data_IF_387214089671
#
_entry.id   IF_387214089671
#
_cell.length_a   1.000
_cell.length_b   1.000
_cell.length_c   1.000
_cell.angle_alpha   90.00
_cell.angle_beta   90.00
_cell.angle_gamma   90.00
#
_symmetry.space_group_name_H-M   'P 1'
#
loop_
_entity.id
_entity.type
_entity.pdbx_description
1 polymer ?
#
# COMPACT_ATOMS: atom_id res chain seq x y z
N UNK A 1 21.65 -19.52 -48.23
CA UNK A 1 20.80 -20.83 -49.13
C UNK A 1 21.12 -21.99 -47.90
N UNK A 2 20.29 -22.77 -47.26
CA UNK A 2 19.69 -23.68 -47.18
C UNK A 2 18.67 -23.84 -46.08
N UNK A 3 17.78 -24.41 -46.14
CA UNK A 3 15.90 -24.21 -45.55
C UNK A 3 15.85 -25.11 -44.00
N UNK A 4 15.36 -24.84 -43.38
CA UNK A 4 14.65 -25.36 -41.94
C UNK A 4 14.18 -26.93 -42.57
N UNK A 5 13.99 -27.40 -41.34
CA UNK A 5 12.88 -28.21 -41.35
C UNK A 5 11.99 -28.07 -40.27
N UNK A 6 10.57 -27.99 -40.66
CA UNK A 6 9.51 -27.97 -39.28
C UNK A 6 9.26 -29.07 -39.11
N UNK A 7 8.97 -29.53 -37.72
CA UNK A 7 8.14 -31.01 -36.77
C UNK A 7 6.79 -30.39 -36.68
N UNK A 8 6.09 -31.05 -37.27
CA UNK A 8 5.09 -31.09 -36.75
C UNK A 8 5.02 -32.38 -36.08
N UNK A 9 3.67 -32.34 -34.75
CA UNK A 9 3.72 -33.44 -33.84
C UNK A 9 2.28 -33.81 -33.92
N UNK A 10 1.74 -34.15 -34.69
CA UNK A 10 0.18 -35.09 -34.47
C UNK A 10 0.01 -36.12 -33.59
N UNK A 11 -0.70 -35.51 -32.30
CA UNK A 11 -1.25 -36.87 -31.81
C UNK A 11 -2.45 -36.97 -32.18
N UNK A 12 -2.95 -38.00 -31.93
CA UNK A 12 -4.25 -38.63 -32.52
C UNK A 12 -5.12 -38.70 -30.65
N UNK A 13 -6.25 -38.85 -31.19
CA UNK A 13 -7.56 -39.05 -30.05
C UNK A 13 -7.57 -40.72 -30.35
N UNK A 14 -7.70 -41.77 -29.17
CA UNK A 14 -8.17 -43.01 -29.42
C UNK A 14 -9.37 -42.41 -28.26
N UNK A 15 -10.96 -42.78 -28.79
CA UNK A 15 -11.94 -43.73 -27.80
C UNK A 15 -12.16 -44.97 -27.76
N UNK A 16 -12.08 -45.72 -26.68
CA UNK A 16 -12.64 -46.74 -26.67
C UNK A 16 -14.14 -46.81 -25.60
N UNK A 17 -15.03 -46.97 -26.45
CA UNK A 17 -16.50 -47.62 -25.58
C UNK A 17 -16.37 -48.87 -25.09
N UNK A 18 -17.47 -49.21 -23.96
CA UNK A 18 -18.31 -50.05 -23.53
C UNK A 18 -17.42 -51.23 -22.49
N UNK A 19 -18.03 -51.73 -21.73
CA UNK A 19 -19.41 -52.41 -21.29
C UNK A 19 -20.09 -52.64 -19.79
N UNK A 20 -21.02 -52.50 -19.69
CA UNK A 20 -21.87 -52.75 -18.69
C UNK A 20 -21.77 -54.04 -18.01
N UNK A 21 -21.74 -54.08 -16.79
CA UNK A 21 -22.22 -55.16 -16.30
C UNK A 21 -23.03 -55.28 -14.64
N UNK A 22 -23.93 -55.43 -14.54
CA UNK A 22 -25.14 -55.60 -13.75
C UNK A 22 -24.61 -56.37 -12.43
N UNK A 23 -24.34 -55.93 -11.04
CA UNK A 23 -24.36 -56.92 -9.70
C UNK A 23 -25.57 -56.18 -9.08
N UNK A 24 -26.35 -56.43 -8.66
CA UNK A 24 -27.45 -55.94 -7.62
C UNK A 24 -26.88 -56.49 -6.20
N UNK A 25 -26.31 -56.01 -5.30
CA UNK A 25 -26.21 -57.11 -3.88
C UNK A 25 -26.82 -55.94 -3.00
N UNK A 26 -28.05 -55.93 -2.10
CA UNK A 26 -28.79 -55.19 -1.04
C UNK A 26 -27.43 -55.05 -0.06
N UNK A 27 -28.02 -53.85 0.99
CA UNK A 27 -28.19 -53.43 2.07
C UNK A 27 -26.67 -53.35 3.10
N UNK A 28 -26.56 -52.46 3.46
CA UNK A 28 -25.47 -51.77 4.55
C UNK A 28 -25.77 -50.43 4.85
N UNK A 29 -26.87 -49.84 5.92
CA UNK A 29 -27.12 -48.16 6.01
C UNK A 29 -26.29 -48.09 7.39
N UNK A 30 -24.80 -47.74 7.10
CA UNK A 30 -24.53 -46.63 7.95
C UNK A 30 -24.71 -45.75 8.00
N UNK A 31 -24.86 -45.15 8.87
CA UNK A 31 -25.29 -43.22 8.78
C UNK A 31 -24.05 -42.72 8.26
N UNK A 32 -24.30 -42.07 7.56
CA UNK A 32 -22.89 -40.62 7.09
C UNK A 32 -23.30 -39.53 8.32
N UNK A 33 -21.80 -39.64 8.80
CA UNK A 33 -21.72 -38.42 10.12
C UNK A 33 -21.84 -36.96 8.71
N UNK A 34 -22.84 -36.00 9.45
CA UNK A 34 -23.16 -35.09 8.81
C UNK A 34 -21.68 -34.03 9.04
N UNK A 35 -20.63 -34.07 8.51
CA UNK A 35 -19.73 -33.15 8.69
C UNK A 35 -20.57 -32.02 8.09
N UNK A 36 -20.58 -30.90 9.13
CA UNK A 36 -21.12 -29.54 8.89
C UNK A 36 -19.81 -28.69 8.43
N UNK A 37 -19.59 -28.81 7.12
CA UNK A 37 -18.97 -27.97 6.57
C UNK A 37 -19.84 -25.92 7.89
N UNK A 38 -18.99 -25.94 8.50
CA UNK A 38 -19.23 -23.71 9.12
C UNK A 38 -17.99 -23.33 7.87
N UNK A 39 -18.70 -23.11 6.64
CA UNK A 39 -18.17 -22.16 6.09
C UNK A 39 -18.69 -21.05 6.75
N UNK A 40 -17.51 -20.31 7.39
CA UNK A 40 -17.21 -19.00 7.97
C UNK A 40 -17.69 -18.20 6.36
N UNK A 41 -18.98 -17.70 6.53
CA UNK A 41 -19.53 -16.70 5.45
C UNK A 41 -18.50 -15.57 6.07
N UNK A 42 -17.59 -15.29 5.42
CA UNK A 42 -16.74 -13.72 5.46
C UNK A 42 -17.75 -12.65 5.45
N UNK A 43 -17.97 -12.57 6.60
CA UNK A 43 -19.43 -11.06 6.59
C UNK A 43 -18.57 -10.07 6.16
N UNK A 44 -19.24 -9.83 4.62
CA UNK A 44 -18.91 -8.21 4.42
C UNK A 44 -19.07 -7.51 4.82
N UNK A 45 -17.65 -6.33 5.04
CA UNK A 45 -17.76 -4.74 5.46
C UNK A 45 -19.14 -3.99 5.44
N UNK A 46 -19.16 -3.81 6.68
CA UNK A 46 -20.92 -2.86 6.71
C UNK A 46 -20.47 -1.37 5.76
N UNK A 47 -21.06 -0.86 5.81
CA UNK A 47 -21.15 0.53 5.44
C UNK A 47 -21.78 1.43 6.00
N UNK A 48 -21.16 2.56 6.18
CA UNK A 48 -22.19 3.85 7.41
C UNK A 48 -22.95 4.73 6.74
N UNK A 49 -23.40 5.65 7.24
CA UNK A 49 -24.33 6.71 6.74
C UNK A 49 -23.88 7.51 5.54
N UNK A 50 -22.29 7.73 5.69
CA UNK A 50 -21.70 8.28 5.11
C UNK A 50 -21.43 7.83 3.21
N UNK A 51 -21.92 6.59 3.13
CA UNK A 51 -21.02 5.29 2.44
C UNK A 51 -19.86 4.52 2.34
N UNK A 52 -18.97 5.02 3.60
CA UNK A 52 -17.70 4.76 3.64
C UNK A 52 -17.82 2.74 4.23
N UNK A 53 -16.85 2.00 3.67
CA UNK A 53 -16.67 0.89 4.67
C UNK A 53 -15.92 0.93 5.36
N UNK A 54 -17.09 0.15 6.88
CA UNK A 54 -16.50 0.35 8.42
C UNK A 54 -15.40 -1.19 8.61
N UNK A 55 -13.98 -0.13 8.86
CA UNK A 55 -12.85 -1.84 8.71
C UNK A 55 -13.25 -2.36 10.62
N UNK A 56 -12.72 -3.54 10.36
CA UNK A 56 -13.22 -4.11 11.96
C UNK A 56 -11.79 -4.17 12.17
N UNK A 57 -11.82 -5.04 13.76
CA UNK A 57 -10.54 -4.96 14.18
C UNK A 57 -9.48 -4.49 15.29
N UNK A 58 -10.28 -3.19 15.38
CA UNK A 58 -9.27 -1.74 15.23
C UNK A 58 -8.55 -2.33 16.59
N UNK A 59 -7.13 -1.76 16.54
CA UNK A 59 -6.03 -1.62 17.44
C UNK A 59 -5.23 -0.44 17.31
N UNK A 60 -4.33 -0.26 18.61
CA UNK A 60 -3.52 0.88 18.99
C UNK A 60 -2.38 0.13 19.39
N UNK A 61 -1.25 0.87 18.99
CA UNK A 61 -0.15 0.19 19.77
C UNK A 61 0.73 1.45 20.14
N UNK A 62 1.43 1.47 21.22
CA UNK A 62 2.55 2.73 21.37
C UNK A 62 3.61 2.37 21.29
N UNK A 63 4.31 3.63 20.49
CA UNK A 63 5.92 3.32 19.48
C UNK A 63 6.67 3.79 20.72
N UNK A 64 6.17 4.26 21.87
CA UNK A 64 7.04 5.40 22.90
C UNK A 64 8.00 6.56 22.27
N UNK A 65 7.50 6.78 20.87
CA UNK A 65 7.91 8.37 20.29
C UNK A 65 6.98 9.33 20.80
N UNK A 66 8.24 10.68 21.59
CA UNK A 66 7.31 11.04 21.98
C UNK A 66 6.95 12.69 21.59
N UNK A 67 8.12 12.80 20.62
CA UNK A 67 7.56 13.77 19.81
C UNK A 67 6.88 13.69 19.11
N UNK A 68 5.59 14.43 18.30
CA UNK A 68 4.63 14.22 17.33
C UNK A 68 5.27 14.44 16.10
N UNK A 69 5.25 13.40 14.82
CA UNK A 69 5.50 13.76 13.61
C UNK A 69 5.98 13.02 12.78
N UNK A 70 4.87 11.13 12.95
CA UNK A 70 4.90 10.43 12.15
C UNK A 70 4.03 10.82 10.87
N UNK A 71 4.96 11.09 9.81
CA UNK A 71 4.44 11.38 8.52
C UNK A 71 3.96 10.05 7.25
N UNK A 72 5.13 9.09 7.60
CA UNK A 72 4.21 8.20 6.27
C UNK A 72 4.92 6.56 7.01
N UNK A 73 4.53 5.89 6.19
CA UNK A 73 5.02 4.69 7.11
C UNK A 73 4.96 3.56 5.86
N UNK A 74 5.48 2.48 5.38
CA UNK A 74 5.72 1.35 4.60
C UNK A 74 6.51 -0.07 5.26
N UNK A 75 6.20 -1.42 5.15
CA UNK A 75 6.40 -2.29 5.08
C UNK A 75 7.86 -2.91 5.42
N UNK A 76 8.96 -3.12 6.05
CA UNK A 76 9.89 -3.45 6.10
C UNK A 76 10.28 -4.63 4.92
N UNK A 77 11.46 -4.64 4.31
CA UNK A 77 12.04 -5.76 2.81
C UNK A 77 11.41 -7.34 3.74
N UNK A 78 11.81 -7.46 5.20
CA UNK A 78 11.54 -8.55 5.73
C UNK A 78 9.65 -8.65 6.08
N UNK A 79 8.83 -7.83 5.96
CA UNK A 79 7.57 -7.96 6.26
C UNK A 79 7.20 -8.47 7.90
N UNK A 80 8.30 -8.20 9.01
CA UNK A 80 7.79 -8.31 9.82
C UNK A 80 7.58 -6.97 10.45
N UNK A 81 7.99 -5.81 10.11
CA UNK A 81 7.69 -4.56 10.55
C UNK A 81 7.65 -3.28 9.72
N UNK A 82 7.89 -2.32 9.99
CA UNK A 82 7.65 -1.04 9.46
C UNK A 82 8.82 -0.11 9.57
N UNK A 83 9.39 0.68 8.29
CA UNK A 83 9.55 1.69 8.45
C UNK A 83 9.15 3.20 8.60
N UNK A 84 9.32 4.13 9.38
CA UNK A 84 8.05 5.04 9.48
C UNK A 84 9.31 6.36 9.81
N UNK A 85 8.21 7.39 8.83
CA UNK A 85 9.31 8.47 8.11
C UNK A 85 8.82 9.56 9.66
N UNK A 86 9.91 10.42 10.22
CA UNK A 86 9.23 11.80 10.63
C UNK A 86 10.03 13.06 10.34
N UNK A 87 8.63 13.73 10.56
CA UNK A 87 9.08 15.05 9.99
C UNK A 87 10.60 15.68 10.44
N UNK A 88 10.69 16.13 11.59
CA UNK A 88 11.87 15.64 12.10
C UNK A 88 13.68 15.45 11.91
N UNK A 89 13.62 14.64 10.68
CA UNK A 89 14.46 14.06 9.89
C UNK A 89 15.08 12.70 10.18
N UNK A 90 13.91 12.16 10.78
CA UNK A 90 14.53 10.72 11.45
C UNK A 90 13.67 9.47 10.50
N UNK A 91 14.00 8.32 10.49
CA UNK A 91 13.72 7.19 9.87
C UNK A 91 13.45 6.29 10.99
N UNK A 92 12.41 6.18 11.58
CA UNK A 92 12.05 4.82 12.69
C UNK A 92 11.92 3.43 12.12
N UNK A 93 12.47 2.56 12.68
CA UNK A 93 12.03 0.97 12.31
C UNK A 93 11.34 0.25 13.49
N UNK A 94 9.98 -0.08 13.52
CA UNK A 94 9.70 -0.77 14.29
C UNK A 94 8.96 -2.43 13.88
N UNK A 95 8.36 -3.10 14.82
CA UNK A 95 8.29 -4.13 14.69
C UNK A 95 6.13 -4.03 14.66
N UNK A 96 5.64 -5.30 14.75
CA UNK A 96 4.28 -4.90 14.45
C UNK A 96 3.69 -4.64 15.58
N UNK A 97 3.85 -4.62 16.65
CA UNK A 97 3.98 -4.05 18.16
C UNK A 97 4.23 -3.08 18.10
N UNK A 98 4.41 -2.41 17.62
CA UNK A 98 5.32 -0.48 17.72
C UNK A 98 6.60 -0.64 18.60
N UNK A 99 6.85 -1.35 18.75
CA UNK A 99 8.31 -1.31 19.55
C UNK A 99 9.06 -0.54 18.12
N UNK A 100 10.17 0.51 18.67
CA UNK A 100 11.21 0.67 18.26
C UNK A 100 12.18 0.45 18.46
N UNK A 101 12.98 -0.27 16.90
CA UNK A 101 13.71 -1.23 17.04
C UNK A 101 15.68 -0.02 16.75
N UNK A 102 15.38 0.57 15.87
CA UNK A 102 16.26 1.57 15.42
C UNK A 102 15.65 2.75 15.05
N UNK A 103 16.14 4.11 15.12
CA UNK A 103 15.97 5.45 14.79
C UNK A 103 17.54 5.81 13.68
N UNK A 104 17.41 5.89 12.52
CA UNK A 104 18.25 6.48 11.71
C UNK A 104 17.89 7.97 11.11
N UNK A 105 18.76 8.89 12.49
CA UNK A 105 18.79 10.36 11.46
C UNK A 105 18.86 10.22 10.06
N UNK A 106 18.57 11.20 9.34
CA UNK A 106 18.43 11.47 7.70
C UNK A 106 19.70 12.52 7.61
N UNK A 107 20.29 12.31 6.75
CA UNK A 107 21.39 13.39 5.76
C UNK A 107 20.86 13.83 4.61
N UNK A 108 20.69 15.47 4.14
CA UNK A 108 20.67 16.33 4.63
C UNK A 108 19.12 16.31 5.55
N UNK A 109 18.97 16.98 6.57
CA UNK A 109 17.62 16.78 7.45
C UNK A 109 16.59 17.81 6.34
N UNK A 110 15.31 17.54 6.23
CA UNK A 110 14.76 18.20 5.45
C UNK A 110 12.90 17.67 6.31
N UNK A 111 11.74 18.21 5.77
CA UNK A 111 10.68 17.84 6.03
C UNK A 111 10.28 16.38 5.13
N UNK A 112 10.49 15.77 5.98
CA UNK A 112 10.36 14.31 5.43
C UNK A 112 9.14 13.82 5.37
N UNK A 113 8.52 13.15 4.00
CA UNK A 113 6.95 13.11 3.86
C UNK A 113 6.28 11.69 3.48
N UNK A 114 6.63 11.16 2.26
CA UNK A 114 6.14 10.19 1.76
C UNK A 114 7.22 9.12 1.80
N UNK A 115 6.88 7.58 2.25
CA UNK A 115 7.98 6.93 1.81
C UNK A 115 7.22 6.06 0.72
N UNK A 116 8.67 5.36 -0.16
CA UNK A 116 8.32 4.02 -0.95
C UNK A 116 9.42 3.16 -1.04
N UNK A 117 9.62 1.96 -1.27
CA UNK A 117 9.86 0.93 -1.32
C UNK A 117 10.25 0.50 -2.44
N UNK A 118 11.12 0.48 -3.22
CA UNK A 118 11.34 -0.79 -4.86
C UNK A 118 11.31 -2.44 -3.79
N UNK A 119 10.65 -2.97 -3.84
CA UNK A 119 10.64 -4.46 -3.29
C UNK A 119 11.85 -5.18 -4.01
N UNK A 120 11.87 -4.69 -5.00
CA UNK A 120 12.61 -5.95 -6.18
C UNK A 120 14.29 -5.88 -5.53
N UNK A 121 14.14 -4.80 -4.81
CA UNK A 121 15.73 -4.71 -4.40
C UNK A 121 16.30 -4.01 -2.98
N UNK A 122 15.13 -3.75 -2.66
CA UNK A 122 15.15 -3.45 -0.61
C UNK A 122 15.22 -1.70 -0.87
N UNK A 123 15.59 -1.22 -2.42
CA UNK A 123 15.50 0.69 -2.29
C UNK A 123 14.79 1.41 -1.12
N UNK A 124 14.54 2.00 -0.81
CA UNK A 124 14.14 2.87 0.25
C UNK A 124 13.95 4.09 -0.25
N UNK A 125 12.90 4.88 -0.37
CA UNK A 125 12.53 6.18 -1.38
C UNK A 125 11.90 7.18 -0.34
N UNK A 126 12.35 8.53 0.10
CA UNK A 126 11.51 9.40 0.60
C UNK A 126 11.25 10.58 -0.43
N UNK A 127 10.14 11.62 -0.04
CA UNK A 127 9.64 12.58 -0.54
C UNK A 127 10.58 14.21 0.32
N UNK A 128 10.52 14.81 -0.13
CA UNK A 128 10.80 16.24 0.61
C UNK A 128 9.46 17.22 0.07
N UNK A 129 8.91 17.56 1.54
CA UNK A 129 7.05 18.31 1.08
C UNK A 129 7.57 19.26 0.05
N UNK A 130 8.60 20.24 0.77
CA UNK A 130 8.36 21.61 0.41
C UNK A 130 9.03 21.79 -0.71
N UNK A 131 10.33 21.12 -0.94
CA UNK A 131 11.03 20.88 -2.04
C UNK A 131 10.96 20.15 -3.43
N UNK A 132 10.02 19.35 -3.37
CA UNK A 132 9.01 18.43 -4.44
C UNK A 132 10.17 17.71 -4.72
N UNK A 133 10.80 16.95 -3.79
CA UNK A 133 11.70 16.04 -4.40
C UNK A 133 12.27 15.10 -3.65
N UNK A 134 12.34 13.96 -4.63
CA UNK A 134 12.54 12.32 -4.09
C UNK A 134 13.86 12.10 -4.20
N UNK A 135 13.86 11.56 -3.22
CA UNK A 135 15.57 10.83 -2.85
C UNK A 135 15.49 9.50 -1.87
N UNK A 136 16.77 8.97 -2.61
CA UNK A 136 16.56 7.38 -2.07
C UNK A 136 18.11 7.53 -0.77
N UNK A 137 16.97 6.40 -0.17
CA UNK A 137 17.88 6.40 1.67
C UNK A 137 18.68 4.78 1.52
N UNK A 138 20.00 5.84 2.11
CA UNK A 138 21.15 4.07 2.85
C UNK A 138 20.79 3.94 4.14
N UNK A 139 19.91 3.48 4.37
CA UNK A 139 19.85 2.75 5.63
C UNK A 139 20.96 2.63 6.68
N UNK A 140 22.08 2.70 6.45
CA UNK A 140 23.55 2.22 7.08
C UNK A 140 23.83 3.45 7.06
N UNK A 141 23.69 4.76 6.85
CA UNK A 141 24.82 5.91 6.73
C UNK A 141 23.70 7.12 7.28
N UNK A 142 22.00 6.59 6.92
CA UNK A 142 21.07 7.56 7.01
C UNK A 142 21.46 8.53 6.07
N UNK A 143 21.88 8.50 4.90
CA UNK A 143 22.36 9.52 3.75
C UNK A 143 21.20 9.62 2.86
N UNK A 144 20.77 10.52 2.19
CA UNK A 144 19.69 10.70 1.68
C UNK A 144 20.02 11.48 0.45
N UNK A 145 20.10 10.35 -1.00
CA UNK A 145 21.12 10.95 -2.26
C UNK A 145 19.42 11.45 -3.30
N UNK A 146 19.61 12.61 -3.98
CA UNK A 146 18.79 12.89 -4.99
C UNK A 146 18.28 12.39 -5.71
N UNK A 147 17.23 11.48 -5.91
CA UNK A 147 17.06 10.69 -7.61
C UNK A 147 16.46 11.46 -8.49
N UNK A 148 15.33 12.13 -8.06
CA UNK A 148 14.03 13.25 -8.70
C UNK A 148 13.91 14.21 -8.13
N UNK A 149 13.84 15.80 -8.89
CA UNK A 149 13.46 16.87 -8.98
C UNK A 149 12.22 16.90 -9.74
N UNK A 150 11.25 16.67 -8.67
CA UNK A 150 9.64 16.62 -9.33
C UNK A 150 9.44 18.69 -10.11
N UNK A 151 7.96 18.73 -10.34
CA UNK A 151 7.45 20.02 -10.47
C UNK A 151 6.93 20.43 -9.05
N UNK A 152 7.83 21.94 -9.47
CA UNK A 152 7.41 23.26 -8.49
C UNK A 152 6.29 23.80 -9.38
N UNK A 153 5.28 23.09 -8.80
CA UNK A 153 3.73 24.18 -9.36
C UNK A 153 3.35 24.66 -8.03
N UNK A 154 2.85 25.40 -8.06
CA UNK A 154 1.63 26.35 -7.01
C UNK A 154 2.87 27.16 -6.05
N UNK A 155 2.16 27.12 -4.64
CA UNK A 155 3.20 28.24 -3.37
C UNK A 155 4.15 26.97 -3.27
N UNK A 156 5.38 27.80 -2.85
CA UNK A 156 6.10 26.64 -2.24
C UNK A 156 5.97 26.82 -0.33
N UNK A 157 4.60 26.49 0.17
CA UNK A 157 4.05 26.00 1.16
C UNK A 157 4.64 25.17 1.73
N UNK A 158 4.32 24.40 2.73
CA UNK A 158 3.92 23.18 3.33
C UNK A 158 2.60 22.58 2.76
N UNK A 159 2.66 22.13 1.53
CA UNK A 159 1.41 21.57 0.97
C UNK A 159 1.49 21.37 -0.12
N UNK A 160 3.13 20.79 -0.52
CA UNK A 160 3.86 20.06 -1.32
C UNK A 160 3.71 18.40 -1.73
N UNK A 161 4.85 17.61 -1.67
CA UNK A 161 4.85 16.58 -2.08
C UNK A 161 4.81 15.64 -0.15
N UNK A 162 3.36 14.99 0.00
CA UNK A 162 2.55 14.30 1.08
C UNK A 162 3.55 12.84 0.75
N UNK A 163 2.49 12.07 -0.34
CA UNK A 163 2.22 10.86 -0.19
C UNK A 163 3.49 10.47 -1.46
N UNK A 164 4.73 9.24 -1.30
CA UNK A 164 4.74 8.34 -2.16
C UNK A 164 4.60 7.19 -1.92
N UNK A 165 4.23 6.68 -3.09
CA UNK A 165 4.15 5.31 -3.52
C UNK A 165 5.49 4.72 -4.80
N UNK A 166 5.85 3.69 -4.76
CA UNK A 166 6.42 2.65 -5.99
C UNK A 166 6.12 1.58 -6.21
N UNK A 167 5.85 1.46 -7.77
CA UNK A 167 5.29 0.01 -8.50
C UNK A 167 5.14 0.36 -10.12
N UNK A 168 5.62 -0.97 -10.32
CA UNK A 168 5.93 -1.15 -11.85
C UNK A 168 7.08 -0.15 -12.40
N UNK A 169 8.49 0.39 -11.78
CA UNK A 169 9.36 0.86 -12.23
C UNK A 169 9.06 2.57 -12.29
N UNK A 170 8.01 3.00 -11.48
CA UNK A 170 6.89 4.18 -11.43
C UNK A 170 7.04 4.51 -9.86
N UNK A 171 7.21 6.30 -10.06
CA UNK A 171 6.83 6.59 -8.93
C UNK A 171 5.43 7.37 -9.13
N UNK A 172 4.80 7.10 -8.10
CA UNK A 172 3.29 7.84 -7.38
C UNK A 172 3.60 8.73 -6.64
N UNK A 173 3.06 10.37 -6.76
CA UNK A 173 3.32 11.39 -5.82
C UNK A 173 2.22 12.05 -5.87
N UNK A 174 1.79 11.90 -4.29
CA UNK A 174 0.48 12.59 -4.00
C UNK A 174 1.04 14.12 -4.10
N UNK A 175 0.74 15.20 -4.39
CA UNK A 175 0.81 16.47 -4.10
C UNK A 175 -0.56 17.20 -3.26
N UNK A 176 -0.14 17.64 -2.16
CA UNK A 176 -1.33 18.01 -1.10
C UNK A 176 -2.52 19.15 -1.31
N UNK A 177 -2.03 20.05 -2.01
CA UNK A 177 -2.70 20.94 -2.46
C UNK A 177 -2.23 21.90 -3.44
N UNK A 178 -3.43 22.22 -4.36
CA UNK A 178 -2.77 23.55 -5.18
C UNK A 178 -2.22 23.23 -6.33
N UNK A 179 -2.10 21.95 -7.05
CA UNK A 179 -3.06 21.68 -7.00
C UNK A 179 -3.28 20.23 -6.24
N UNK A 180 -4.76 19.69 -5.85
CA UNK A 180 -4.65 18.34 -5.43
C UNK A 180 -4.25 17.40 -6.77
N UNK A 181 -2.93 16.83 -6.28
CA UNK A 181 -2.91 16.03 -7.76
C UNK A 181 -2.07 14.85 -7.70
N UNK A 182 -2.33 13.49 -8.23
CA UNK A 182 -0.93 13.07 -8.49
C UNK A 182 -0.23 12.87 -9.75
N UNK A 183 1.02 12.88 -9.74
CA UNK A 183 2.18 12.77 -10.81
C UNK A 183 2.76 11.43 -10.33
N UNK A 184 2.78 10.61 -12.04
CA UNK A 184 3.38 9.24 -12.40
C UNK A 184 4.76 9.07 -13.17
N UNK A 185 5.87 9.44 -12.48
CA UNK A 185 6.93 9.40 -13.24
C UNK A 185 7.64 8.02 -13.77
N UNK A 186 8.07 8.18 -14.68
CA UNK A 186 9.24 7.00 -14.61
C UNK A 186 10.56 7.30 -13.97
N UNK A 187 10.77 5.96 -13.19
CA UNK A 187 12.22 6.00 -11.93
C UNK A 187 13.29 6.11 -12.84
N UNK A 188 13.48 4.86 -14.24
CA UNK A 188 14.64 5.07 -15.11
C UNK A 188 15.20 6.47 -15.73
N UNK A 189 14.07 7.08 -16.02
CA UNK A 189 14.27 7.80 -16.96
C UNK A 189 13.90 9.64 -16.31
N UNK A 190 13.19 9.12 -14.69
CA UNK A 190 12.86 10.70 -14.47
C UNK A 190 11.64 11.30 -15.01
N UNK A 191 11.23 10.83 -16.44
CA UNK A 191 10.01 11.79 -16.67
C UNK A 191 8.73 11.73 -16.51
N UNK A 192 8.36 12.49 -16.42
CA UNK A 192 6.77 12.55 -16.39
C UNK A 192 5.84 12.11 -17.42
N UNK A 193 5.23 10.84 -17.08
CA UNK A 193 4.24 10.57 -17.51
C UNK A 193 3.23 10.63 -17.50
N UNK A 194 2.29 11.03 -16.35
CA UNK A 194 1.49 11.70 -16.56
C UNK A 194 0.63 12.48 -15.11
N UNK A 195 -0.23 13.26 -15.35
CA UNK A 195 -0.78 13.94 -14.06
C UNK A 195 -2.44 13.92 -14.00
N UNK A 196 -2.57 13.46 -12.68
CA UNK A 196 -4.39 13.77 -12.58
C UNK A 196 -4.63 14.25 -11.69
N UNK A 197 -5.53 15.35 -11.55
CA UNK A 197 -6.02 16.50 -10.54
C UNK A 197 -7.31 15.46 -10.05
N UNK A 198 -7.43 15.84 -8.65
CA UNK A 198 -8.37 15.28 -7.48
C UNK A 198 -9.10 16.25 -7.07
N UNK A 199 -10.78 15.63 -7.40
CA UNK A 199 -11.27 16.97 -7.10
C UNK A 199 -12.17 16.19 -5.22
N UNK A 200 -12.39 14.71 -5.07
CA UNK A 200 -12.72 14.46 -4.20
C UNK A 200 -11.65 14.64 -2.82
N UNK A 201 -10.27 14.55 -2.58
CA UNK A 201 -9.82 14.04 -1.30
C UNK A 201 -9.82 16.02 -0.75
N UNK A 202 -9.70 16.69 0.83
CA UNK A 202 -9.62 17.83 1.45
C UNK A 202 -8.23 17.69 1.39
N UNK A 203 -7.26 16.51 1.89
CA UNK A 203 -5.95 17.00 2.17
C UNK A 203 -5.17 15.53 1.96
N UNK A 204 -4.40 15.81 0.84
CA UNK A 204 -3.58 14.05 0.27
C UNK A 204 -2.66 14.47 1.60
N UNK A 205 -2.72 12.86 2.24
CA UNK A 205 -1.50 12.52 2.99
C UNK A 205 -0.16 11.55 2.69
N UNK A 206 -0.99 10.86 2.26
CA UNK A 206 -0.05 9.38 1.71
C UNK A 206 -0.43 8.86 0.70
N UNK A 207 0.30 7.85 0.20
CA UNK A 207 -0.19 6.97 -1.31
C UNK A 207 0.95 5.40 -0.95
N UNK A 208 -0.11 4.34 -1.13
CA UNK A 208 0.30 3.29 -1.22
C UNK A 208 0.14 3.02 -2.73
N UNK A 209 0.93 1.78 -3.32
CA UNK A 209 0.66 0.97 -4.43
C UNK A 209 0.21 0.04 -4.14
N UNK A 210 -0.70 -0.79 -4.41
CA UNK A 210 -1.43 -2.32 -4.68
C UNK A 210 -0.96 -2.59 -5.85
N UNK A 211 0.22 -3.54 -5.62
CA UNK A 211 0.90 -4.55 -6.59
C UNK A 211 -0.01 -6.01 -7.26
N UNK A 212 -1.19 -5.92 -6.78
CA UNK A 212 -1.70 -7.28 -7.12
C UNK A 212 -2.90 -6.73 -8.10
N UNK A 213 -2.82 -5.11 -8.13
CA UNK A 213 -4.67 -5.17 -9.20
C UNK A 213 -4.05 -3.49 -10.09
N UNK A 214 -2.62 -2.99 -9.51
CA UNK A 214 -1.98 -1.46 -10.11
C UNK A 214 -2.61 -0.13 -9.36
N UNK A 215 -4.04 -0.64 -8.05
CA UNK A 215 -4.30 0.45 -7.85
C UNK A 215 -3.73 1.18 -6.68
N UNK A 216 -3.92 2.54 -6.41
CA UNK A 216 -3.42 3.64 -5.63
C UNK A 216 -4.78 3.19 -4.49
N UNK A 217 -3.79 3.52 -3.07
CA UNK A 217 -4.26 3.91 -2.16
C UNK A 217 -4.01 5.19 -1.28
N UNK A 218 -5.34 5.87 -0.72
CA UNK A 218 -4.59 7.07 -0.88
C UNK A 218 -5.25 7.56 0.49
N UNK A 219 -4.99 8.10 1.54
CA UNK A 219 -5.30 8.91 3.03
C UNK A 219 -5.36 10.12 2.51
N UNK A 220 -6.73 10.49 2.53
CA UNK A 220 -7.16 11.80 3.34
C UNK A 220 -7.23 12.14 5.18
N UNK A 221 -6.24 13.33 5.50
CA UNK A 221 -6.22 13.21 7.30
C UNK A 221 -7.55 13.78 7.41
N UNK A 222 -7.76 14.95 7.10
CA UNK A 222 -8.49 15.76 7.22
C UNK A 222 -10.19 15.48 7.55
N UNK A 223 -10.48 14.56 6.17
CA UNK A 223 -12.09 14.23 5.84
C UNK A 223 -11.75 11.98 6.55
N UNK A 224 -10.31 12.10 7.64
CA UNK A 224 -9.88 10.51 7.81
C UNK A 224 -11.09 9.48 6.80
N UNK A 225 -10.71 9.58 5.66
CA UNK A 225 -10.93 8.26 4.71
C UNK A 225 -9.89 8.35 3.97
N UNK A 226 -9.83 6.62 3.88
CA UNK A 226 -8.87 5.85 2.93
C UNK A 226 -9.84 5.55 1.90
N UNK A 227 -8.97 5.67 0.59
CA UNK A 227 -9.65 5.57 -1.01
C UNK A 227 -8.83 4.90 -1.71
N UNK A 228 -9.63 3.64 -2.04
CA UNK A 228 -8.89 3.33 -2.99
C UNK A 228 -8.93 3.59 -4.16
N UNK A 229 -8.36 4.01 -5.30
CA UNK A 229 -8.54 4.47 -6.89
C UNK A 229 -7.58 3.86 -7.71
N UNK A 230 -8.11 3.66 -8.75
CA UNK A 230 -7.31 3.48 -10.42
C UNK A 230 -6.35 4.80 -10.23
N UNK A 231 -5.59 4.16 -10.81
CA UNK A 231 -3.81 5.40 -11.18
C UNK A 231 -4.57 6.60 -12.35
N UNK A 232 -5.79 6.55 -12.56
CA UNK A 232 -6.68 7.78 -13.83
C UNK A 232 -7.37 8.86 -12.34
N UNK A 233 -7.02 8.20 -11.13
CA UNK A 233 -8.12 8.77 -10.24
C UNK A 233 -9.64 8.36 -9.70
N UNK A 234 -9.80 7.54 -10.76
CA UNK A 234 -11.43 7.26 -10.60
C UNK A 234 -11.75 5.84 -9.05
N UNK A 235 -12.44 6.83 -8.28
CA UNK A 235 -12.63 5.85 -6.88
C UNK A 235 -13.25 4.22 -7.47
N UNK A 236 -12.63 3.23 -6.36
CA UNK A 236 -13.48 2.22 -6.29
C UNK A 236 -13.77 2.12 -5.18
N UNK A 237 -13.28 2.29 -4.05
CA UNK A 237 -13.43 2.05 -2.65
C UNK A 237 -13.48 3.15 -1.83
N UNK A 238 -14.00 3.50 -0.70
CA UNK A 238 -13.54 4.67 0.38
C UNK A 238 -14.06 3.51 1.81
N UNK A 239 -13.00 3.79 3.06
CA UNK A 239 -13.21 3.91 3.93
C UNK A 239 -13.23 4.58 5.13
N UNK A 240 -13.92 4.48 6.56
CA UNK A 240 -13.91 5.42 7.01
C UNK A 240 -12.41 4.72 8.46
N UNK A 241 -11.67 5.94 8.09
CA UNK A 241 -10.41 5.75 9.16
C UNK A 241 -10.61 6.91 10.12
N UNK A 242 -11.82 6.94 10.70
CA UNK A 242 -12.08 8.35 12.19
C UNK A 242 -11.47 7.70 12.93
N UNK A 243 -11.19 6.57 13.72
CA UNK A 243 -9.99 6.02 14.54
C UNK A 243 -8.76 6.36 14.94
N UNK A 244 -8.30 6.84 13.49
CA UNK A 244 -6.79 7.65 14.02
C UNK A 244 -7.01 8.89 13.79
N UNK A 245 -7.02 9.60 14.58
CA UNK A 245 -6.99 10.98 14.72
C UNK A 245 -6.05 12.07 14.03
N UNK A 246 -5.06 11.72 13.45
CA UNK A 246 -4.39 12.25 12.09
C UNK A 246 -3.97 11.08 11.67
N UNK A 247 -4.57 10.38 10.56
CA UNK A 247 -3.82 9.69 9.79
C UNK A 247 -3.42 10.46 8.69
N UNK A 248 -1.46 10.56 9.37
CA UNK A 248 -0.79 10.90 7.73
C UNK A 248 -0.18 9.60 7.43
N UNK A 249 0.07 8.53 7.63
CA UNK A 249 0.75 7.88 6.53
C UNK A 249 -0.18 6.34 6.76
N UNK A 250 0.12 5.26 5.64
CA UNK A 250 -0.61 4.27 5.23
C UNK A 250 0.16 2.86 4.94
N UNK A 251 -0.15 1.90 5.50
CA UNK A 251 1.18 1.01 5.23
C UNK A 251 -0.49 -0.50 4.60
N UNK A 252 -0.75 -0.86 3.43
CA UNK A 252 -1.45 -2.26 2.99
C UNK A 252 -0.58 -3.65 3.27
N UNK A 253 -1.24 -3.97 4.18
CA UNK A 253 -0.38 -5.66 4.54
C UNK A 253 -1.48 -6.57 4.38
N UNK A 254 -0.95 -6.99 2.81
CA UNK A 254 -1.59 -7.84 2.24
C UNK A 254 -1.65 -9.33 2.96
N UNK A 255 -0.80 -10.17 3.11
CA UNK A 255 -0.36 -11.29 3.77
C UNK A 255 -1.54 -11.43 5.20
N UNK A 256 -1.60 -10.76 6.17
CA UNK A 256 -2.51 -10.84 7.55
C UNK A 256 -3.61 -10.01 6.61
N UNK A 257 -3.97 -9.28 5.83
CA UNK A 257 -5.26 -8.57 5.56
C UNK A 257 -5.54 -7.48 6.55
N UNK A 258 -4.61 -6.40 6.66
CA UNK A 258 -4.70 -5.65 7.32
C UNK A 258 -4.01 -4.59 6.39
N UNK A 259 -4.67 -3.19 7.07
CA UNK A 259 -4.76 -1.74 6.98
C UNK A 259 -3.67 -1.13 8.03
N UNK A 260 -2.76 -0.50 8.13
CA UNK A 260 -1.77 0.02 9.12
C UNK A 260 -1.75 1.59 8.75
N UNK A 261 -1.70 2.33 10.22
CA UNK A 261 -1.44 3.80 9.82
C UNK A 261 -0.81 4.42 10.65
N UNK A 262 0.07 5.57 10.65
CA UNK A 262 0.57 6.45 11.54
C UNK A 262 -0.29 7.27 11.89
N UNK A 263 -0.08 7.89 13.46
CA UNK A 263 -1.14 8.81 13.52
C UNK A 263 -0.15 10.33 13.66
N UNK A 264 0.31 11.43 13.10
CA UNK A 264 1.20 12.33 13.56
C UNK A 264 1.52 12.68 14.90
N UNK A 265 0.00 13.63 15.43
CA UNK A 265 -0.02 13.63 16.84
C UNK A 265 0.20 13.09 18.11
N UNK A 266 0.17 11.62 18.01
CA UNK A 266 0.31 10.40 18.70
C UNK A 266 1.85 9.88 18.51
N UNK A 267 2.47 9.80 17.77
CA UNK A 267 3.22 8.68 17.15
C UNK A 267 2.71 7.01 17.43
N UNK A 268 1.51 7.25 17.66
CA UNK A 268 0.85 5.56 17.40
C UNK A 268 0.55 4.94 15.95
N UNK A 269 0.97 3.62 16.30
CA UNK A 269 0.68 2.49 15.08
C UNK A 269 -0.77 2.23 15.49
N UNK A 270 -1.59 2.23 14.32
CA UNK A 270 -3.24 1.76 14.27
C UNK A 270 -2.85 0.99 13.52
N UNK A 271 -3.91 -0.58 13.98
CA UNK A 271 -4.34 -1.40 12.65
C UNK A 271 -5.33 -1.66 12.54
N UNK A 272 -6.41 -2.02 11.95
CA UNK A 272 -7.45 -2.19 11.04
C UNK A 272 -7.48 -3.56 10.23
N UNK A 273 -8.43 -4.23 10.38
CA UNK A 273 -9.12 -5.48 9.19
C UNK A 273 -9.95 -4.76 8.12
N UNK A 274 -9.84 -5.46 6.68
CA UNK A 274 -10.24 -5.10 5.88
C UNK A 274 -11.21 -6.58 5.14
N UNK A 275 -11.19 -7.15 5.94
CA UNK A 275 -11.52 -8.57 5.30
C UNK A 275 -12.66 -9.15 6.73
#
# INVERSE_FOLDING_TARGET
MHPRPIILCLCALALTSCLQDDVDIRKGEDPVPEGGSSQQEESALQVNEKGLYILKDQKVYETGVESSGFSSIIMNENGDGFYIAHDEGLLYQTGFDGTVTSAVPLDPVNDWEGLAMDRSTGTIYICAERERKIYKVDMGSGTATLVLAGINEGSADNRGYEGLAYGDGKFFIANQEKPKRIYTYDVASGQLLSSVDLDFPAFLSDLCYDDRDGTLWLTDSKRQVLSNIKTDGTIIAQYDISFVQKPEGFCLDTAHGLFWFVCDNTNKLHSASYK
#
